data_IF_326144483822
#
_entry.id   IF_326144483822
#
_cell.length_a   1.000
_cell.length_b   1.000
_cell.length_c   1.000
_cell.angle_alpha   90.00
_cell.angle_beta   90.00
_cell.angle_gamma   90.00
#
_symmetry.space_group_name_H-M   'P 1'
#
loop_
_entity.id
_entity.type
_entity.pdbx_description
1 polymer ?
#
# COMPACT_ATOMS: atom_id res chain seq x y z
N UNK A 1 -11.59 2.38 -0.85
CA UNK A 1 -12.31 2.50 -1.70
C UNK A 1 -11.33 2.21 -2.76
N UNK A 2 -11.13 1.14 -3.57
CA UNK A 2 -10.50 0.92 -4.81
C UNK A 2 -11.37 1.58 -6.53
N UNK A 3 -10.89 1.83 -6.99
CA UNK A 3 -11.36 2.43 -8.71
C UNK A 3 -10.33 1.57 -9.29
N UNK A 4 -11.19 0.58 -10.47
CA UNK A 4 -9.99 -0.12 -11.35
C UNK A 4 -10.68 0.13 -12.58
N UNK A 5 -10.03 0.42 -14.01
CA UNK A 5 -10.51 -0.48 -15.16
C UNK A 5 -10.76 -2.38 -15.29
N UNK A 6 -11.77 -2.27 -16.17
CA UNK A 6 -12.06 -3.50 -16.26
C UNK A 6 -10.78 -4.33 -16.71
N UNK A 7 -10.13 -3.80 -17.76
CA UNK A 7 -8.78 -4.79 -18.42
C UNK A 7 -7.73 -4.48 -17.48
N UNK A 8 -7.35 -3.84 -17.26
CA UNK A 8 -6.19 -3.49 -15.75
C UNK A 8 -6.38 -4.13 -14.48
N UNK A 9 -7.74 -4.38 -13.99
CA UNK A 9 -8.13 -5.33 -13.13
C UNK A 9 -8.22 -7.04 -12.89
N UNK A 10 -8.74 -7.04 -14.75
CA UNK A 10 -8.09 -8.47 -14.78
C UNK A 10 -6.57 -9.36 -15.48
N UNK A 11 -5.82 -7.97 -15.90
CA UNK A 11 -4.26 -8.55 -15.94
C UNK A 11 -3.25 -8.14 -15.37
N UNK A 12 -3.01 -7.51 -14.43
CA UNK A 12 -1.90 -6.71 -13.35
C UNK A 12 -2.38 -8.08 -12.26
N UNK A 13 -1.23 -7.96 -12.12
CA UNK A 13 -0.59 -9.29 -11.08
C UNK A 13 -1.01 -8.71 -9.85
N UNK A 14 -0.61 -7.58 -9.39
CA UNK A 14 -0.50 -7.09 -8.24
C UNK A 14 -1.79 -7.12 -7.53
N UNK A 15 -2.69 -6.82 -8.74
CA UNK A 15 -4.35 -7.03 -8.06
C UNK A 15 -4.78 -8.12 -7.27
N UNK A 16 -4.35 -9.18 -7.43
CA UNK A 16 -4.26 -10.79 -6.36
C UNK A 16 -3.33 -10.57 -6.09
N UNK A 17 -2.00 -9.49 -6.14
CA UNK A 17 -1.43 -9.96 -4.74
C UNK A 17 -2.08 -9.17 -3.50
N UNK A 18 -2.63 -8.17 -3.91
CA UNK A 18 -3.34 -7.13 -2.79
C UNK A 18 -4.88 -7.94 -2.44
N UNK A 19 -5.53 -8.41 -3.34
CA UNK A 19 -6.50 -9.59 -2.95
C UNK A 19 -6.15 -10.00 -1.86
N UNK A 20 -5.15 -10.81 -1.69
CA UNK A 20 -4.59 -11.89 -1.16
C UNK A 20 -4.05 -11.26 0.16
N UNK A 21 -3.79 -9.94 0.69
CA UNK A 21 -3.07 -9.17 2.13
C UNK A 21 -4.65 -8.96 2.47
N UNK A 22 -6.03 -8.97 1.74
CA UNK A 22 -7.42 -8.21 2.59
C UNK A 22 -7.60 -8.75 4.30
N UNK A 23 -7.46 -9.86 3.80
CA UNK A 23 -7.27 -10.38 5.65
C UNK A 23 -6.37 -11.13 6.08
N UNK A 24 -5.29 -10.96 6.06
CA UNK A 24 -3.76 -11.37 6.35
C UNK A 24 -3.91 -10.76 7.60
N UNK A 25 -3.59 -11.15 8.55
CA UNK A 25 -2.78 -10.38 9.87
C UNK A 25 -1.46 -9.29 9.35
N UNK A 26 -1.70 -7.96 9.75
CA UNK A 26 -1.03 -7.21 9.87
C UNK A 26 -0.85 -6.47 8.50
N UNK A 27 -2.14 -6.79 7.41
CA UNK A 27 -2.15 -5.96 6.01
C UNK A 27 -3.57 -5.74 6.65
N UNK A 28 -4.57 -6.68 7.06
CA UNK A 28 -5.81 -6.23 7.03
C UNK A 28 -6.38 -4.96 7.01
N UNK A 29 -7.59 -4.63 6.51
CA UNK A 29 -8.12 -3.29 6.28
C UNK A 29 -9.70 -3.06 6.76
N UNK A 30 -10.37 -4.16 7.09
CA UNK A 30 -11.87 -4.49 7.65
C UNK A 30 -12.81 -4.58 6.07
N UNK A 31 -11.48 -5.00 5.01
CA UNK A 31 -12.73 -5.17 3.76
C UNK A 31 -12.26 -3.56 3.20
N UNK A 32 -12.52 -4.05 1.70
CA UNK A 32 -12.01 -3.15 0.52
C UNK A 32 -13.22 -2.99 -0.48
N UNK A 33 -14.07 -1.78 -0.65
CA UNK A 33 -15.03 -1.52 -1.59
C UNK A 33 -14.33 -1.44 -2.81
N UNK A 34 -14.12 -2.57 -3.85
CA UNK A 34 -13.87 -2.11 -5.34
C UNK A 34 -14.46 -1.93 -6.06
N UNK A 35 -14.58 -0.64 -6.77
CA UNK A 35 -15.69 -0.02 -8.23
C UNK A 35 -14.94 -0.23 -9.52
N UNK A 36 -15.11 -1.22 -10.16
CA UNK A 36 -14.76 -1.88 -11.64
C UNK A 36 -15.25 -0.63 -12.86
N UNK A 37 -15.09 0.28 -12.91
CA UNK A 37 -15.47 0.84 -14.12
C UNK A 37 -15.23 -0.02 -15.69
N UNK A 38 -16.35 -0.81 -15.30
CA UNK A 38 -16.45 -1.96 -17.19
C UNK A 38 -16.54 -1.54 -17.99
N UNK A 39 -15.45 -0.70 -18.55
CA UNK A 39 -16.56 0.30 -20.55
C UNK A 39 -15.91 -0.79 -21.35
N UNK A 40 -15.88 -1.57 -20.95
CA UNK A 40 -15.43 -3.02 -21.79
C UNK A 40 -14.66 -2.88 -23.06
N UNK A 41 -13.39 -2.18 -22.55
CA UNK A 41 -12.43 -1.93 -23.49
C UNK A 41 -10.99 -1.12 -22.81
N UNK A 42 -10.14 -2.50 -23.17
CA UNK A 42 -8.65 -1.79 -22.46
C UNK A 42 -8.03 -1.09 -23.44
N UNK A 43 -7.84 0.27 -23.67
CA UNK A 43 -7.25 0.81 -24.63
C UNK A 43 -8.26 0.98 -26.28
N UNK A 44 -7.45 -0.26 -27.18
CA UNK A 44 -7.96 -1.15 -28.61
C UNK A 44 -8.61 -2.31 -27.52
N UNK A 45 -7.98 -3.22 -26.93
CA UNK A 45 -8.07 -4.38 -26.40
C UNK A 45 -9.26 -4.76 -26.30
N UNK A 46 -10.27 -5.76 -26.81
CA UNK A 46 -11.79 -6.18 -26.76
C UNK A 46 -11.72 -7.24 -25.02
N UNK A 47 -12.49 -7.10 -24.19
CA UNK A 47 -12.71 -7.88 -23.41
C UNK A 47 -12.49 -9.69 -23.56
N UNK A 48 -12.18 -10.43 -24.65
CA UNK A 48 -12.23 -11.43 -25.67
C UNK A 48 -10.77 -11.78 -25.23
N UNK A 49 -9.66 -10.76 -25.69
CA UNK A 49 -8.59 -11.07 -25.46
C UNK A 49 -7.82 -10.02 -24.67
N UNK A 50 -8.81 -9.73 -23.29
CA UNK A 50 -8.04 -8.56 -22.13
C UNK A 50 -8.02 -10.22 -20.69
N UNK A 51 -8.87 -11.19 -21.00
CA UNK A 51 -8.94 -12.28 -19.59
C UNK A 51 -9.41 -13.95 -20.44
N UNK A 52 -8.96 -14.06 -19.46
CA UNK A 52 -9.66 -15.54 -19.78
C UNK A 52 -10.57 -16.64 -19.29
N UNK A 53 -11.35 -15.20 -18.41
CA UNK A 53 -12.51 -15.65 -18.08
C UNK A 53 -13.85 -15.11 -18.36
N UNK A 54 -15.04 -15.20 -18.26
CA UNK A 54 -16.23 -13.93 -18.46
C UNK A 54 -16.15 -12.85 -18.19
N UNK A 55 -15.89 -13.04 -16.49
CA UNK A 55 -16.15 -11.32 -16.10
C UNK A 55 -14.73 -10.84 -15.82
N UNK A 56 -14.45 -9.18 -15.61
CA UNK A 56 -13.05 -8.51 -15.47
C UNK A 56 -12.87 -8.93 -13.77
N UNK A 57 -14.13 -9.39 -12.95
CA UNK A 57 -13.82 -9.26 -11.65
C UNK A 57 -13.73 -10.67 -10.92
N UNK A 58 -13.11 -11.49 -12.22
CA UNK A 58 -13.31 -13.33 -11.60
C UNK A 58 -12.05 -13.49 -10.37
N UNK A 59 -10.59 -12.47 -10.73
CA UNK A 59 -9.58 -12.38 -9.86
C UNK A 59 -10.17 -12.16 -8.72
N UNK A 60 -11.38 -11.53 -8.22
CA UNK A 60 -11.88 -11.40 -6.60
C UNK A 60 -12.37 -12.74 -6.09
N UNK A 61 -12.71 -13.43 -6.87
CA UNK A 61 -13.32 -14.96 -6.41
C UNK A 61 -12.21 -15.80 -5.51
N UNK A 62 -10.88 -15.30 -5.64
CA UNK A 62 -9.77 -16.22 -4.85
C UNK A 62 -9.68 -15.74 -3.63
N UNK A 63 -10.82 -14.76 -3.26
CA UNK A 63 -10.89 -14.44 -1.99
C UNK A 63 -12.75 -14.41 -1.29
N UNK A 64 -13.46 -14.80 -2.54
CA UNK A 64 -14.40 -14.89 -2.26
C UNK A 64 -15.55 -14.15 -1.90
N UNK A 65 -14.80 -13.12 -2.54
CA UNK A 65 -15.65 -11.75 -2.39
C UNK A 65 -16.98 -11.58 -3.25
N UNK A 66 -17.70 -11.35 -2.85
CA UNK A 66 -19.05 -11.05 -3.02
C UNK A 66 -18.99 -10.00 -5.03
N UNK A 67 -19.59 -10.09 -5.42
CA UNK A 67 -19.25 -8.96 -6.89
C UNK A 67 -20.94 -9.00 -7.35
N UNK A 68 -21.08 -7.52 -7.16
CA UNK A 68 -22.44 -6.89 -7.41
C UNK A 68 -21.90 -6.35 -9.13
N UNK A 69 -22.53 -6.91 -10.51
CA UNK A 69 -22.43 -6.78 -11.76
C UNK A 69 -24.08 -5.77 -11.92
N UNK A 70 -23.72 -4.52 -12.27
CA UNK A 70 -24.79 -3.52 -12.46
C UNK A 70 -24.67 -2.54 -13.48
N UNK A 71 -25.97 -2.43 -14.14
CA UNK A 71 -25.88 -1.62 -15.51
C UNK A 71 -25.46 0.04 -14.70
N UNK A 72 -24.44 0.58 -15.29
CA UNK A 72 -24.29 1.40 -15.08
C UNK A 72 -24.96 2.96 -15.90
N UNK A 73 -25.83 2.08 -16.94
CA UNK A 73 -26.90 3.54 -17.56
C UNK A 73 -28.51 3.62 -16.59
N UNK A 74 -28.18 2.59 -15.46
CA UNK A 74 -29.52 2.65 -13.96
C UNK A 74 -28.54 3.22 -12.89
N UNK A 75 -28.79 4.56 -12.38
CA UNK A 75 -28.23 5.28 -11.76
C UNK A 75 -28.85 4.90 -9.84
N UNK A 76 -29.90 4.50 -10.48
CA UNK A 76 -31.08 3.92 -8.31
C UNK A 76 -30.19 2.58 -8.21
N UNK A 77 -29.61 1.41 -9.73
CA UNK A 77 -29.37 0.16 -8.99
C UNK A 77 -27.85 0.42 -8.90
N UNK A 78 -26.96 1.24 -8.97
CA UNK A 78 -25.52 1.69 -9.05
C UNK A 78 -25.50 2.37 -7.54
N UNK A 79 -26.81 3.16 -6.91
CA UNK A 79 -26.75 3.71 -5.25
C UNK A 79 -26.81 2.40 -4.71
N UNK A 80 -27.96 1.48 -4.81
CA UNK A 80 -28.71 0.01 -4.26
C UNK A 80 -27.02 -0.22 -4.55
N UNK A 81 -26.22 -0.65 -5.27
CA UNK A 81 -25.38 -1.65 -4.79
C UNK A 81 -24.21 -1.07 -4.08
N UNK A 82 -24.32 0.50 -4.22
CA UNK A 82 -23.17 0.70 -3.09
C UNK A 82 -23.35 0.81 -1.94
N UNK A 83 -24.63 1.10 -1.37
CA UNK A 83 -25.61 1.05 -0.22
C UNK A 83 -24.79 -0.34 0.50
N UNK A 84 -25.32 -1.44 -0.88
CA UNK A 84 -25.07 -2.72 -0.10
C UNK A 84 -24.00 -3.24 0.06
N UNK A 85 -22.96 -2.40 -0.58
CA UNK A 85 -21.66 -3.04 -0.48
C UNK A 85 -20.69 -2.19 0.67
N UNK A 86 -21.02 -1.20 1.04
CA UNK A 86 -20.87 -0.23 2.31
C UNK A 86 -21.51 -1.27 3.32
N UNK A 87 -22.74 -1.49 3.36
CA UNK A 87 -23.42 -1.99 4.49
C UNK A 87 -22.38 -3.58 4.96
N UNK A 88 -21.92 -4.31 3.71
CA UNK A 88 -21.55 -5.86 3.63
C UNK A 88 -20.22 -5.39 4.33
N UNK A 89 -19.41 -4.35 3.78
CA UNK A 89 -17.65 -4.52 4.14
C UNK A 89 -18.07 -4.19 5.86
N UNK A 90 -19.26 -3.17 6.25
CA UNK A 90 -19.30 -2.76 7.61
C UNK A 90 -19.57 -4.08 8.48
N UNK A 91 -20.45 -4.88 8.26
CA UNK A 91 -21.24 -6.14 9.06
C UNK A 91 -19.73 -6.84 8.90
N UNK A 92 -18.99 -7.18 7.78
CA UNK A 92 -18.36 -8.49 7.32
C UNK A 92 -16.86 -8.11 8.10
N UNK A 93 -16.49 -7.21 7.56
CA UNK A 93 -14.29 -6.79 7.51
C UNK A 93 -13.84 -7.35 6.29
N UNK A 94 -14.95 -7.83 5.08
CA UNK A 94 -14.70 -8.29 3.96
C UNK A 94 -14.48 -7.48 2.25
N UNK A 95 -13.57 -7.43 1.26
CA UNK A 95 -13.79 -6.81 0.44
C UNK A 95 -15.15 -7.38 -0.48
N UNK A 96 -15.24 -6.38 -1.12
CA UNK A 96 -17.20 -6.40 -1.81
C UNK A 96 -16.32 -5.51 -3.66
N UNK A 97 -17.20 -6.19 -4.58
CA UNK A 97 -16.49 -5.27 -6.15
C UNK A 97 -17.58 -5.31 -6.14
N UNK A 98 -18.18 -3.64 -6.95
CA UNK A 98 -19.23 -3.52 -7.76
C UNK A 98 -18.59 -3.44 -9.54
N UNK A 99 -19.43 -4.23 -9.97
CA UNK A 99 -18.63 -4.05 -11.45
C UNK A 99 -19.66 -3.57 -12.33
N UNK A 100 -19.36 -2.17 -12.38
CA UNK A 100 -20.16 -1.00 -12.96
C UNK A 100 -19.80 -1.07 -14.71
N UNK A 101 -21.22 -1.97 -15.74
CA UNK A 101 -21.36 -2.40 -16.73
C UNK A 101 -21.53 -0.60 -17.22
N UNK A 102 -20.34 0.10 -18.54
CA UNK A 102 -20.96 0.62 -19.13
C UNK A 102 -19.84 0.88 -20.69
N UNK A 103 -19.74 2.03 -20.97
CA UNK A 103 -19.30 2.32 -22.04
C UNK A 103 -18.26 3.43 -21.95
N UNK A 104 -16.97 3.47 -23.00
CA UNK A 104 -16.29 4.72 -23.27
C UNK A 104 -16.76 5.57 -24.25
N UNK A 105 -17.57 6.57 -24.60
CA UNK A 105 -18.03 7.54 -25.39
C UNK A 105 -16.79 7.97 -26.65
N UNK A 106 -15.53 8.32 -26.08
CA UNK A 106 -14.64 8.34 -26.77
C UNK A 106 -13.21 7.76 -26.93
N UNK A 107 -12.44 7.82 -27.84
CA UNK A 107 -11.37 6.90 -28.06
C UNK A 107 -10.79 6.85 -26.39
N UNK A 108 -9.44 6.27 -26.24
CA UNK A 108 -8.92 5.96 -25.29
C UNK A 108 -7.98 7.32 -24.25
N UNK A 109 -7.75 8.38 -25.04
CA UNK A 109 -8.22 9.84 -24.89
C UNK A 109 -8.97 10.50 -25.61
N UNK A 110 -9.46 11.69 -25.58
CA UNK A 110 -10.42 12.20 -26.46
C UNK A 110 -9.86 12.73 -27.85
N UNK A 111 -8.43 12.68 -27.94
CA UNK A 111 -7.95 12.67 -29.60
C UNK A 111 -7.52 11.46 -30.24
N UNK A 112 -7.91 10.03 -29.45
CA UNK A 112 -7.88 8.75 -30.32
C UNK A 112 -9.32 8.42 -30.98
N UNK A 113 -8.73 7.96 -32.30
CA UNK A 113 -9.88 7.31 -32.99
C UNK A 113 -10.54 5.66 -32.73
N UNK A 114 -10.73 5.19 -31.68
CA UNK A 114 -11.41 4.18 -31.34
C UNK A 114 -12.10 3.49 -32.96
N UNK A 115 -12.88 4.19 -33.25
CA UNK A 115 -13.16 3.66 -34.59
C UNK A 115 -12.44 3.01 -35.35
N UNK A 116 -11.05 2.92 -35.65
CA UNK A 116 -10.13 2.41 -35.88
C UNK A 116 -10.40 0.94 -35.63
N UNK A 117 -10.76 0.72 -34.31
CA UNK A 117 -10.23 -1.05 -33.95
C UNK A 117 -11.42 -1.46 -33.91
N UNK A 118 -12.12 -0.51 -33.52
CA UNK A 118 -13.83 -1.32 -32.88
C UNK A 118 -14.88 -0.55 -33.83
N UNK A 119 -15.01 -0.24 -34.62
CA UNK A 119 -16.14 0.40 -35.65
C UNK A 119 -17.50 0.38 -35.32
N UNK A 120 -17.87 -0.88 -35.04
CA UNK A 120 -19.01 -1.56 -35.19
C UNK A 120 -19.58 -0.97 -33.44
N UNK A 121 -19.04 -1.20 -32.78
CA UNK A 121 -19.23 -0.94 -31.02
C UNK A 121 -19.27 0.69 -30.91
N UNK A 122 -18.81 1.55 -32.11
CA UNK A 122 -18.62 2.82 -31.62
C UNK A 122 -19.51 3.55 -32.46
N UNK A 123 -19.85 2.96 -33.56
CA UNK A 123 -21.62 3.38 -34.22
C UNK A 123 -22.12 3.46 -33.01
N UNK A 124 -22.69 2.54 -32.63
CA UNK A 124 -23.36 1.69 -32.20
C UNK A 124 -23.73 3.02 -30.29
N UNK A 125 -22.19 3.24 -29.96
CA UNK A 125 -21.99 4.21 -28.68
C UNK A 125 -22.34 5.63 -29.27
N UNK A 126 -21.87 5.87 -30.46
CA UNK A 126 -22.75 7.33 -31.09
C UNK A 126 -23.77 7.70 -31.20
N UNK A 127 -24.58 7.09 -31.77
CA UNK A 127 -26.41 7.01 -31.45
C UNK A 127 -27.06 7.14 -30.32
N UNK A 128 -26.30 7.01 -28.77
CA UNK A 128 -26.50 6.90 -27.69
C UNK A 128 -26.61 8.21 -27.43
N UNK A 129 -27.76 8.55 -26.21
CA UNK A 129 -28.14 9.54 -25.48
C UNK A 129 -27.02 9.28 -24.52
N UNK A 130 -26.56 10.32 -23.86
CA UNK A 130 -25.55 10.21 -22.74
C UNK A 130 -26.45 9.94 -21.29
N UNK A 131 -26.33 9.50 -20.65
CA UNK A 131 -26.65 9.09 -19.61
C UNK A 131 -27.57 10.40 -18.35
N UNK A 132 -26.95 11.37 -18.72
CA UNK A 132 -27.80 12.75 -17.93
C UNK A 132 -28.33 12.38 -18.68
N UNK A 133 -28.60 12.87 -19.39
CA UNK A 133 -30.18 13.03 -20.70
C UNK A 133 -30.39 12.07 -20.29
N UNK A 134 -30.48 10.65 -20.39
CA UNK A 134 -31.01 9.64 -20.65
C UNK A 134 -32.03 9.98 -19.01
N UNK A 135 -30.84 9.98 -17.87
CA UNK A 135 -31.80 10.10 -16.44
C UNK A 135 -32.34 11.70 -16.33
N UNK A 136 -32.00 12.40 -16.68
CA UNK A 136 -32.80 13.68 -16.75
C UNK A 136 -34.35 14.03 -17.41
N UNK A 137 -34.48 12.65 -18.73
CA UNK A 137 -35.69 12.71 -18.89
C UNK A 137 -36.56 11.77 -18.34
N UNK A 138 -35.95 10.54 -17.79
CA UNK A 138 -36.73 9.53 -16.62
C UNK A 138 -36.72 10.62 -15.80
N UNK A 139 -36.30 11.61 -15.13
CA UNK A 139 -37.22 11.68 -14.19
C UNK A 139 -37.97 13.52 -14.13
N UNK A 140 -37.96 13.86 -15.45
CA UNK A 140 -39.01 14.42 -15.77
C UNK A 140 -40.69 13.68 -15.99
N UNK A 141 -40.19 12.92 -17.11
CA UNK A 141 -41.29 11.08 -17.21
C UNK A 141 -41.98 10.97 -15.82
N UNK A 142 -41.07 11.03 -14.77
CA UNK A 142 -41.53 10.52 -13.62
C UNK A 142 -42.64 11.15 -13.05
N UNK A 143 -42.53 12.87 -12.87
CA UNK A 143 -42.70 13.79 -12.47
C UNK A 143 -41.88 14.25 -11.30
N UNK A 144 -40.82 13.70 -10.77
CA UNK A 144 -40.23 13.42 -9.77
C UNK A 144 -38.94 15.42 -9.76
N UNK A 145 -38.90 15.83 -11.17
CA UNK A 145 -38.41 17.22 -11.66
C UNK A 145 -39.05 17.50 -12.57
N UNK A 146 -39.38 19.25 -12.52
CA UNK A 146 -39.97 19.90 -13.69
C UNK A 146 -38.90 19.71 -14.64
N UNK A 147 -39.52 20.01 -16.21
CA UNK A 147 -38.13 20.40 -16.83
C UNK A 147 -37.25 21.83 -16.92
N UNK A 148 -38.10 22.61 -16.37
CA UNK A 148 -37.66 24.11 -16.04
C UNK A 148 -36.23 23.64 -14.53
N UNK A 149 -36.34 23.09 -14.16
CA UNK A 149 -35.71 22.79 -12.37
C UNK A 149 -34.33 21.29 -12.97
N UNK A 150 -34.96 20.81 -14.21
CA UNK A 150 -33.83 19.73 -14.60
C UNK A 150 -32.39 20.77 -15.50
N UNK A 151 -33.23 21.85 -16.28
CA UNK A 151 -32.49 22.53 -17.01
C UNK A 151 -31.73 23.92 -16.25
N UNK A 152 -32.44 24.11 -15.08
CA UNK A 152 -31.83 24.97 -14.06
C UNK A 152 -30.46 24.13 -13.78
N UNK A 153 -30.50 22.75 -13.16
CA UNK A 153 -29.39 22.43 -12.71
C UNK A 153 -28.59 21.99 -14.04
N UNK A 154 -28.79 21.69 -14.81
CA UNK A 154 -27.26 21.80 -15.96
C UNK A 154 -26.73 23.18 -16.10
N UNK A 155 -27.84 24.44 -16.08
CA UNK A 155 -27.10 25.68 -16.04
C UNK A 155 -25.98 25.88 -15.04
N UNK A 156 -26.87 25.65 -13.80
CA UNK A 156 -25.55 25.76 -12.08
C UNK A 156 -24.78 24.92 -12.22
N UNK A 157 -24.58 23.74 -13.19
CA UNK A 157 -23.30 23.17 -13.35
C UNK A 157 -22.12 23.52 -14.12
N UNK A 158 -22.80 24.24 -15.45
CA UNK A 158 -22.10 25.28 -15.76
C UNK A 158 -21.37 26.87 -15.53
N UNK A 159 -22.03 27.25 -15.09
CA UNK A 159 -22.25 28.49 -14.34
C UNK A 159 -20.98 28.33 -13.18
N UNK A 160 -20.91 27.20 -12.38
CA UNK A 160 -20.19 26.51 -11.65
C UNK A 160 -18.73 26.57 -12.16
N UNK A 161 -18.59 25.93 -13.40
CA UNK A 161 -17.42 25.55 -14.08
C UNK A 161 -17.13 26.70 -14.87
N UNK A 162 -17.66 28.04 -15.13
CA UNK A 162 -17.00 29.15 -15.38
C UNK A 162 -16.45 29.47 -14.57
N UNK A 163 -17.18 30.21 -13.10
CA UNK A 163 -17.09 30.41 -11.60
C UNK A 163 -15.72 29.94 -11.58
N UNK A 164 -15.23 28.48 -11.36
CA UNK A 164 -13.76 28.48 -11.25
C UNK A 164 -13.07 28.04 -11.63
N UNK A 165 -13.30 28.35 -13.33
CA UNK A 165 -12.14 28.65 -14.38
C UNK A 165 -11.58 29.96 -13.82
N UNK A 166 -12.72 31.15 -13.92
CA UNK A 166 -12.34 32.34 -13.47
C UNK A 166 -11.23 32.41 -12.33
N UNK A 167 -11.58 32.06 -11.11
CA UNK A 167 -11.20 31.97 -9.81
C UNK A 167 -9.67 31.13 -10.17
N UNK A 168 -9.52 30.30 -11.08
CA UNK A 168 -8.56 29.83 -11.26
C UNK A 168 -7.29 30.66 -11.71
N UNK A 169 -7.93 31.47 -12.85
CA UNK A 169 -7.06 32.46 -13.51
C UNK A 169 -6.87 33.60 -12.71
N UNK A 170 -7.85 33.85 -11.74
CA UNK A 170 -7.14 35.15 -10.80
C UNK A 170 -5.96 34.69 -9.89
N UNK A 171 -6.36 33.43 -9.52
CA UNK A 171 -5.31 32.65 -8.41
C UNK A 171 -3.91 32.41 -9.29
N UNK A 172 -3.85 32.48 -10.67
CA UNK A 172 -2.68 32.20 -11.43
C UNK A 172 -1.80 33.11 -11.65
N UNK A 173 -2.57 34.68 -11.94
CA UNK A 173 -2.52 36.25 -11.68
C UNK A 173 -1.58 36.66 -10.29
N UNK A 174 -2.25 36.07 -9.56
CA UNK A 174 -1.78 36.49 -8.01
C UNK A 174 -0.54 36.05 -7.70
N UNK A 175 -0.20 34.44 -8.46
CA UNK A 175 1.20 33.86 -8.09
C UNK A 175 0.72 33.06 -6.82
N UNK A 176 -0.63 33.15 -6.43
CA UNK A 176 -1.02 32.22 -5.35
C UNK A 176 -1.37 30.94 -5.59
N UNK A 177 -0.94 30.12 -6.74
CA UNK A 177 -1.07 28.97 -7.10
C UNK A 177 -0.07 28.25 -7.65
N UNK A 178 0.53 26.93 -7.49
CA UNK A 178 1.30 26.20 -7.76
C UNK A 178 0.83 25.08 -8.46
N UNK A 179 1.79 23.76 -9.39
CA UNK A 179 1.31 23.05 -9.39
C UNK A 179 1.08 22.01 -8.59
N UNK A 180 1.43 22.34 -6.90
CA UNK A 180 0.97 21.15 -6.03
C UNK A 180 -0.06 22.29 -4.97
N UNK A 181 -0.61 23.09 -5.28
CA UNK A 181 -1.72 24.08 -4.67
C UNK A 181 -2.85 22.83 -4.40
N UNK A 182 -2.85 22.96 -2.72
CA UNK A 182 -3.66 21.24 -2.72
C UNK A 182 -2.97 20.03 -1.95
N UNK A 183 -1.74 20.10 -2.32
CA UNK A 183 -0.92 18.67 -1.43
C UNK A 183 -1.57 18.89 -0.27
N UNK A 184 -1.64 17.53 0.50
CA UNK A 184 -1.35 17.20 1.56
C UNK A 184 -0.26 16.81 2.21
N UNK A 185 1.00 16.94 1.48
CA UNK A 185 1.98 16.53 2.03
C UNK A 185 2.83 17.50 3.28
N UNK A 186 3.25 16.59 3.93
CA UNK A 186 3.97 17.20 5.05
C UNK A 186 5.57 17.99 4.60
N UNK A 187 5.56 19.12 4.68
CA UNK A 187 7.05 19.82 3.99
C UNK A 187 8.02 18.89 5.13
N UNK A 188 8.78 18.81 4.52
CA UNK A 188 10.10 17.76 5.53
C UNK A 188 11.28 18.94 5.68
N UNK A 189 11.99 18.40 7.07
CA UNK A 189 13.14 19.49 7.41
C UNK A 189 14.13 19.57 6.15
N UNK A 190 15.13 20.04 5.64
CA UNK A 190 15.81 20.12 4.74
C UNK A 190 17.00 19.07 5.33
N UNK A 191 16.78 17.99 4.43
CA UNK A 191 18.04 17.24 4.64
C UNK A 191 19.37 17.89 5.20
N UNK A 192 20.36 16.93 6.10
CA UNK A 192 21.66 18.23 6.40
C UNK A 192 22.37 16.28 6.30
N UNK A 193 23.51 16.60 6.40
CA UNK A 193 24.70 15.38 6.37
C UNK A 193 25.36 15.80 8.39
N UNK A 194 24.48 16.68 8.83
CA UNK A 194 25.08 16.81 10.63
C UNK A 194 24.61 15.74 10.99
N UNK A 195 26.06 14.58 11.94
CA UNK A 195 25.24 13.80 12.63
C UNK A 195 24.02 14.02 13.40
N UNK A 196 23.40 13.65 13.71
CA UNK A 196 22.34 13.16 14.67
C UNK A 196 22.41 12.46 15.83
N UNK A 197 22.35 12.87 17.20
CA UNK A 197 22.74 12.20 18.24
C UNK A 197 21.87 11.09 18.91
N UNK A 198 21.58 9.62 17.69
CA UNK A 198 21.04 8.75 17.75
C UNK A 198 21.58 7.68 19.46
N UNK A 199 22.54 8.06 20.28
CA UNK A 199 23.17 7.45 21.18
C UNK A 199 22.02 7.11 22.52
N UNK A 200 22.01 6.05 22.39
CA UNK A 200 20.98 5.79 24.02
C UNK A 200 21.92 5.53 25.39
N UNK A 201 20.91 5.96 26.25
CA UNK A 201 21.52 5.54 27.90
C UNK A 201 22.20 4.29 27.82
N UNK A 202 23.19 4.11 29.19
CA UNK A 202 23.53 3.25 29.59
C UNK A 202 22.63 1.98 29.90
N UNK A 203 21.63 2.86 30.90
CA UNK A 203 20.91 2.07 31.43
C UNK A 203 19.72 1.93 30.82
N UNK A 204 19.39 2.43 29.91
CA UNK A 204 18.17 2.20 29.01
C UNK A 204 18.80 1.22 27.78
N UNK A 205 20.03 0.74 27.53
CA UNK A 205 20.51 -0.31 27.12
C UNK A 205 20.62 -1.87 27.67
N UNK A 206 21.10 -1.49 28.88
CA UNK A 206 21.11 -2.82 29.86
C UNK A 206 19.59 -2.97 30.21
N UNK A 207 18.59 -2.39 30.01
CA UNK A 207 17.33 -2.48 30.30
C UNK A 207 16.69 -3.46 29.24
N UNK A 208 16.57 -2.29 28.03
CA UNK A 208 15.97 -2.97 26.83
C UNK A 208 16.69 -4.56 26.75
N UNK A 209 18.02 -4.82 26.59
CA UNK A 209 18.82 -6.06 26.51
C UNK A 209 18.71 -7.29 27.56
N UNK A 210 18.11 -6.40 28.62
CA UNK A 210 17.55 -7.44 29.65
C UNK A 210 16.32 -8.07 29.48
N UNK A 211 15.04 -7.10 29.13
CA UNK A 211 13.72 -7.78 28.59
C UNK A 211 14.05 -8.51 26.84
N UNK A 212 14.87 -7.94 25.88
CA UNK A 212 15.22 -8.87 25.12
C UNK A 212 15.70 -10.82 25.35
N UNK A 213 16.18 -10.33 26.30
CA UNK A 213 17.39 -11.61 26.50
C UNK A 213 16.64 -12.70 27.80
N UNK A 214 15.08 -11.87 28.13
CA UNK A 214 14.43 -12.90 29.72
C UNK A 214 13.25 -14.05 28.74
N UNK A 215 12.89 -14.95 29.47
CA UNK A 215 12.16 -15.80 28.61
C UNK A 215 10.85 -15.92 29.69
N UNK A 216 9.91 -15.68 29.89
CA UNK A 216 8.94 -16.34 30.47
C UNK A 216 8.62 -17.67 31.61
N UNK A 217 8.75 -17.63 32.69
CA UNK A 217 8.43 -18.77 33.59
C UNK A 217 7.14 -19.52 32.31
N UNK A 218 7.86 -21.17 32.59
CA UNK A 218 6.66 -21.90 31.59
C UNK A 218 7.03 -21.95 30.16
N UNK A 219 7.43 -21.08 29.42
CA UNK A 219 7.67 -21.07 27.89
C UNK A 219 9.42 -21.78 28.03
N UNK A 220 8.73 -22.62 26.96
CA UNK A 220 9.48 -23.88 26.49
C UNK A 220 10.21 -23.76 25.37
N UNK A 221 11.19 -22.56 25.41
CA UNK A 221 12.33 -22.02 24.41
C UNK A 221 12.73 -23.55 23.73
N UNK A 222 13.24 -23.39 22.55
CA UNK A 222 13.76 -24.54 21.76
C UNK A 222 15.55 -24.25 22.18
N UNK A 223 15.45 -25.30 22.49
CA UNK A 223 17.47 -25.45 23.33
C UNK A 223 18.33 -25.03 22.70
N UNK A 224 18.39 -24.90 21.38
CA UNK A 224 19.46 -24.33 20.59
C UNK A 224 19.07 -23.02 20.84
N UNK A 225 18.21 -22.05 21.16
CA UNK A 225 18.20 -20.86 21.47
C UNK A 225 18.62 -20.58 22.79
N UNK A 226 17.76 -21.27 23.59
CA UNK A 226 17.95 -21.60 25.14
C UNK A 226 19.33 -21.71 25.63
N UNK A 227 19.75 -22.28 25.28
CA UNK A 227 21.26 -23.15 25.02
C UNK A 227 22.60 -22.19 24.79
N UNK A 228 22.61 -21.14 23.45
CA UNK A 228 23.55 -20.90 22.73
C UNK A 228 22.93 -18.96 22.50
N UNK A 229 21.79 -18.88 21.91
CA UNK A 229 21.25 -17.84 21.71
C UNK A 229 21.04 -16.58 22.71
N UNK A 230 20.56 -16.62 23.66
CA UNK A 230 20.21 -16.10 24.82
C UNK A 230 21.31 -15.95 25.19
N UNK A 231 22.08 -16.39 26.29
CA UNK A 231 23.40 -16.62 26.83
C UNK A 231 24.33 -15.80 26.36
N UNK A 232 24.72 -16.13 25.04
CA UNK A 232 25.65 -14.80 24.29
C UNK A 232 24.96 -13.59 24.41
N UNK A 233 23.88 -13.12 23.84
CA UNK A 233 23.44 -11.79 24.18
C UNK A 233 23.37 -11.43 26.01
N UNK A 234 23.34 -12.26 26.70
CA UNK A 234 23.39 -11.93 28.06
C UNK A 234 24.84 -11.53 28.39
N UNK A 235 25.78 -12.16 28.04
CA UNK A 235 27.04 -12.14 27.83
C UNK A 235 27.51 -10.99 27.66
N UNK A 236 27.37 -10.75 26.03
CA UNK A 236 27.18 -9.53 25.48
C UNK A 236 26.99 -8.10 26.27
N UNK A 237 25.96 -8.23 27.04
CA UNK A 237 24.95 -7.13 27.59
C UNK A 237 26.26 -6.93 28.98
N UNK A 238 26.77 -8.27 30.05
CA UNK A 238 27.62 -8.02 31.08
C UNK A 238 28.73 -7.55 30.99
N UNK A 239 29.19 -7.81 29.45
CA UNK A 239 30.81 -7.48 29.41
C UNK A 239 30.75 -6.31 28.79
N UNK A 240 29.47 -5.96 28.23
CA UNK A 240 29.92 -4.46 27.52
C UNK A 240 30.05 -4.60 25.66
N UNK A 241 30.02 -6.31 25.32
CA UNK A 241 30.36 -6.46 24.09
C UNK A 241 30.74 -7.58 23.83
N UNK A 242 31.15 -8.35 22.75
CA UNK A 242 30.66 -7.48 21.35
C UNK A 242 28.75 -8.10 20.88
N UNK A 243 28.57 -6.46 20.78
CA UNK A 243 26.87 -6.72 20.65
C UNK A 243 26.90 -6.96 19.17
N UNK A 244 26.06 -8.41 18.74
CA UNK A 244 26.23 -8.57 16.83
C UNK A 244 24.82 -7.56 16.48
N UNK A 245 24.99 -7.86 15.33
CA UNK A 245 24.30 -7.11 14.22
C UNK A 245 22.47 -6.89 14.35
N UNK A 246 21.80 -8.53 14.86
CA UNK A 246 20.92 -8.33 15.23
C UNK A 246 20.56 -8.24 16.51
N UNK A 247 21.14 -8.13 17.43
CA UNK A 247 21.07 -7.68 19.00
C UNK A 247 21.29 -6.13 18.85
N UNK A 248 22.04 -5.45 18.22
CA UNK A 248 22.07 -4.06 18.08
C UNK A 248 20.87 -4.02 17.51
N UNK A 249 20.40 -4.13 16.47
CA UNK A 249 18.68 -3.56 15.76
C UNK A 249 18.13 -4.03 16.56
N UNK A 250 17.72 -5.56 17.41
CA UNK A 250 16.61 -5.17 18.37
C UNK A 250 16.78 -4.56 19.66
N UNK A 251 18.02 -3.57 20.31
CA UNK A 251 18.20 -2.70 21.26
C UNK A 251 17.42 -1.56 20.53
N UNK A 252 17.47 -0.73 19.57
CA UNK A 252 17.75 0.29 18.19
C UNK A 252 15.96 0.52 18.98
N UNK A 253 15.54 -0.53 18.26
CA UNK A 253 13.73 -0.87 17.95
C UNK A 253 13.38 -0.63 19.68
N UNK A 254 13.78 -1.45 20.69
CA UNK A 254 13.47 -1.05 22.16
C UNK A 254 13.38 0.11 22.59
N UNK A 255 14.94 0.62 22.23
CA UNK A 255 14.55 2.56 22.72
C UNK A 255 13.86 3.38 21.98
N UNK A 256 13.76 3.14 21.00
CA UNK A 256 12.70 3.89 19.96
C UNK A 256 10.73 3.76 20.38
N UNK A 257 10.81 2.37 21.08
CA UNK A 257 9.51 1.96 21.57
C UNK A 257 9.45 2.87 23.05
N UNK A 258 10.45 2.93 23.94
CA UNK A 258 10.54 3.63 25.06
C UNK A 258 10.18 4.95 24.78
N UNK A 259 10.51 5.77 23.50
CA UNK A 259 10.46 7.07 22.96
C UNK A 259 9.13 7.60 22.81
N UNK A 260 8.62 5.86 22.43
CA UNK A 260 7.05 6.67 21.70
C UNK A 260 6.92 6.69 20.84
N UNK A 261 8.37 5.99 19.54
CA UNK A 261 7.79 5.92 18.24
C UNK A 261 7.98 4.52 17.80
N UNK A 262 6.56 4.16 17.12
CA UNK A 262 6.16 2.70 16.79
C UNK A 262 7.05 1.99 15.73
N UNK A 263 7.36 0.65 15.54
CA UNK A 263 8.10 0.12 14.58
C UNK A 263 7.42 -0.58 14.10
N UNK A 264 7.20 -0.66 12.92
CA UNK A 264 6.90 -1.66 12.16
C UNK A 264 8.05 -2.80 11.19
N UNK A 265 8.26 -3.71 11.37
CA UNK A 265 8.89 -4.92 10.63
C UNK A 265 7.75 -5.88 9.71
N UNK A 266 8.17 -5.65 8.31
CA UNK A 266 7.54 -6.49 7.32
C UNK A 266 8.17 -7.36 6.56
N UNK A 267 8.12 -8.45 6.03
CA UNK A 267 8.54 -9.10 4.71
C UNK A 267 8.73 -10.76 5.15
N UNK A 268 9.29 -11.16 4.18
CA UNK A 268 9.28 -13.08 4.71
C UNK A 268 9.92 -13.55 5.69
N UNK A 269 9.20 -13.96 6.40
CA UNK A 269 9.68 -14.61 7.27
C UNK A 269 11.21 -13.73 8.29
N UNK A 270 10.53 -12.27 8.38
CA UNK A 270 11.39 -11.34 8.70
C UNK A 270 11.32 -11.30 10.82
N UNK A 271 10.50 -12.06 11.11
CA UNK A 271 10.47 -12.53 12.94
C UNK A 271 11.35 -13.32 13.47
N UNK A 272 11.63 -14.47 12.06
CA UNK A 272 12.94 -15.44 12.87
C UNK A 272 14.07 -14.74 12.07
N UNK A 273 13.90 -14.14 10.84
CA UNK A 273 14.92 -13.84 10.11
C UNK A 273 15.55 -14.49 9.03
N UNK A 274 14.97 -14.24 8.20
CA UNK A 274 16.24 -15.57 6.58
C UNK A 274 17.07 -16.23 7.10
N UNK A 275 18.04 -15.11 7.20
CA UNK A 275 19.42 -15.96 8.22
C UNK A 275 19.53 -16.65 9.70
N UNK A 276 18.38 -16.43 10.19
CA UNK A 276 17.96 -17.38 11.67
C UNK A 276 18.66 -16.34 12.72
N UNK A 277 19.07 -14.77 12.73
CA UNK A 277 19.50 -13.83 13.37
C UNK A 277 18.96 -13.19 14.20
N UNK A 278 17.42 -13.13 13.99
CA UNK A 278 17.11 -11.83 14.52
C UNK A 278 16.28 -12.83 15.65
N UNK A 279 15.23 -13.51 15.73
CA UNK A 279 14.40 -13.87 16.62
C UNK A 279 13.16 -13.41 17.04
N UNK A 280 13.04 -12.05 16.57
CA UNK A 280 12.28 -11.09 17.43
C UNK A 280 10.47 -11.51 17.87
N UNK A 281 10.33 -12.89 17.41
CA UNK A 281 9.63 -13.73 18.21
C UNK A 281 9.56 -15.05 18.10
N UNK A 282 9.73 -15.48 19.64
CA UNK A 282 10.07 -16.62 19.85
C UNK A 282 8.96 -17.33 19.93
N UNK A 283 9.21 -19.30 19.94
CA UNK A 283 8.13 -20.15 19.48
C UNK A 283 8.16 -21.05 20.64
N UNK A 284 6.90 -20.99 21.64
CA UNK A 284 7.13 -22.20 22.33
C UNK A 284 7.19 -23.91 21.50
N UNK A 285 7.92 -24.58 22.11
CA UNK A 285 8.22 -25.38 21.34
C UNK A 285 7.10 -26.81 21.41
N UNK A 286 6.01 -26.29 22.44
CA UNK A 286 5.07 -27.49 22.91
C UNK A 286 3.44 -26.75 22.58
N UNK A 287 3.47 -25.31 23.11
CA UNK A 287 2.57 -25.27 22.80
C UNK A 287 1.97 -24.19 21.26
N UNK A 288 3.16 -24.18 20.53
CA UNK A 288 3.57 -22.92 19.42
C UNK A 288 2.93 -21.64 19.60
N UNK A 289 2.91 -20.99 21.55
CA UNK A 289 2.12 -19.86 21.86
C UNK A 289 3.75 -19.02 21.23
N UNK A 290 3.71 -17.45 20.79
CA UNK A 290 4.21 -16.95 20.71
C UNK A 290 4.47 -15.89 21.71
N UNK A 291 5.71 -15.34 21.81
CA UNK A 291 6.11 -14.57 22.77
C UNK A 291 7.30 -13.63 22.20
N UNK A 292 6.96 -12.20 22.11
CA UNK A 292 7.79 -10.90 21.41
C UNK A 292 7.96 -9.98 22.21
N UNK A 293 9.41 -10.67 22.76
CA UNK A 293 10.19 -9.50 24.15
C UNK A 293 10.19 -7.89 23.76
N UNK A 294 10.19 -7.65 22.50
CA UNK A 294 9.69 -6.08 22.11
C UNK A 294 8.66 -5.51 22.73
N UNK A 295 7.17 -6.42 22.68
CA UNK A 295 5.99 -6.23 23.04
C UNK A 295 5.68 -5.68 24.92
N UNK A 296 7.25 -6.08 25.57
CA UNK A 296 7.06 -5.96 26.86
C UNK A 296 8.28 -4.81 27.79
N UNK A 297 9.06 -4.51 26.92
CA UNK A 297 10.06 -3.27 27.34
C UNK A 297 9.42 -2.37 28.14
N UNK A 298 8.23 -1.63 28.26
CA UNK A 298 7.81 -0.64 29.32
C UNK A 298 6.16 -0.90 29.46
N UNK A 299 5.39 -1.09 30.38
CA UNK A 299 4.07 -0.49 30.33
C UNK A 299 3.78 0.28 29.52
N UNK A 300 4.07 1.58 29.08
CA UNK A 300 3.52 3.15 28.39
C UNK A 300 5.04 2.77 26.88
N UNK A 301 4.94 1.55 26.73
CA UNK A 301 6.11 1.74 25.11
C UNK A 301 4.76 1.58 23.97
N UNK A 302 5.81 2.30 22.69
CA UNK A 302 5.09 2.40 21.93
C UNK A 302 4.61 0.88 21.24
N UNK A 303 4.11 0.47 20.67
CA UNK A 303 3.10 -0.34 19.48
C UNK A 303 4.57 -0.80 18.46
N UNK A 304 5.00 -2.37 18.85
CA UNK A 304 5.59 -2.94 17.92
C UNK A 304 5.19 -3.96 17.01
N UNK A 305 5.09 -3.89 15.64
CA UNK A 305 4.72 -4.39 14.69
C UNK A 305 5.32 -5.67 13.90
N UNK A 306 5.52 -6.91 14.28
CA UNK A 306 6.52 -7.61 13.00
C UNK A 306 5.36 -8.43 12.58
N UNK A 307 5.71 -8.78 11.38
CA UNK A 307 4.20 -9.41 10.36
C UNK A 307 5.43 -10.27 9.38
N UNK A 308 5.45 -11.52 9.65
CA UNK A 308 5.73 -12.37 7.82
C UNK A 308 4.91 -11.99 7.26
N UNK A 309 5.32 -11.88 6.34
CA UNK A 309 4.75 -10.78 4.85
C UNK A 309 3.98 -12.71 3.96
N UNK A 310 3.19 -12.53 3.43
CA UNK A 310 2.98 -13.62 2.33
C UNK A 310 4.11 -13.14 1.54
N UNK A 311 4.06 -14.24 0.56
CA UNK A 311 5.24 -14.32 -0.77
C UNK A 311 4.99 -13.49 -1.68
N UNK A 312 5.19 -11.94 -1.26
CA UNK A 312 5.05 -10.79 -2.67
C UNK A 312 5.94 -9.70 -2.13
N UNK A 313 6.82 -9.58 -2.81
CA UNK A 313 7.36 -8.02 -2.90
C UNK A 313 6.46 -6.84 -3.52
N UNK A 314 5.67 -6.79 -4.40
CA UNK A 314 5.08 -5.85 -5.10
C UNK A 314 4.03 -5.41 -4.20
N UNK A 315 3.54 -6.31 -3.86
CA UNK A 315 1.74 -5.40 -2.87
C UNK A 315 2.60 -5.04 -1.67
N UNK A 316 3.12 -6.35 -0.97
CA UNK A 316 3.79 -5.70 0.41
C UNK A 316 4.40 -4.50 0.54
N UNK A 317 5.31 -4.12 -0.39
CA UNK A 317 6.14 -3.12 -0.29
C UNK A 317 5.46 -1.88 -0.80
N UNK A 318 3.87 -2.12 -1.58
CA UNK A 318 3.83 -0.84 -1.88
C UNK A 318 2.46 -0.83 -0.48
N UNK A 319 1.93 -1.47 0.29
CA UNK A 319 1.25 -1.65 1.34
C UNK A 319 2.09 -0.95 2.08
N UNK A 320 3.07 -1.22 2.25
CA UNK A 320 4.30 -0.62 3.49
C UNK A 320 4.78 0.85 3.22
N UNK A 321 5.23 1.10 1.97
CA UNK A 321 4.64 2.70 1.51
C UNK A 321 3.69 3.38 2.12
N UNK A 322 2.74 3.09 1.91
CA UNK A 322 1.59 3.16 2.05
C UNK A 322 1.09 3.82 3.70
N UNK A 323 2.05 3.09 4.25
CA UNK A 323 2.24 3.30 5.60
C UNK A 323 3.14 4.06 6.35
N UNK A 324 4.11 3.97 5.82
CA UNK A 324 5.07 5.00 6.03
C UNK A 324 4.06 6.54 5.72
N UNK A 325 3.46 6.79 5.30
CA UNK A 325 3.09 7.86 4.46
C UNK A 325 1.61 8.06 5.78
N UNK A 326 0.77 6.99 6.25
CA UNK A 326 -0.15 7.38 6.93
C UNK A 326 0.27 7.16 8.79
N UNK A 327 1.48 6.79 8.70
CA UNK A 327 1.80 7.01 10.22
C UNK A 327 3.39 7.46 10.45
N UNK A 328 3.30 8.59 10.28
CA UNK A 328 5.18 9.07 10.00
C UNK A 328 5.76 9.22 11.24
N UNK A 329 4.97 8.99 12.62
CA UNK A 329 5.95 8.46 13.62
C UNK A 329 6.62 7.42 13.88
N UNK A 330 5.85 6.22 12.76
CA UNK A 330 6.50 4.89 12.84
C UNK A 330 7.48 4.76 11.81
N UNK A 331 8.97 3.85 12.47
CA UNK A 331 9.77 3.53 12.04
C UNK A 331 9.01 2.34 11.12
N UNK A 332 8.84 2.43 9.71
CA UNK A 332 8.26 1.63 8.52
C UNK A 332 9.23 1.05 8.07
N UNK A 333 9.61 -0.93 8.31
CA UNK A 333 10.66 -1.40 7.67
C UNK A 333 10.33 -2.87 6.89
N UNK A 334 11.15 -2.91 5.43
CA UNK A 334 10.58 -3.79 4.60
C UNK A 334 11.76 -4.67 4.62
N UNK A 335 11.55 -5.88 4.72
CA UNK A 335 12.69 -6.73 4.54
C UNK A 335 12.66 -7.81 3.41
N UNK A 336 13.14 -7.28 2.19
CA UNK A 336 13.43 -8.23 1.62
C UNK A 336 14.32 -9.98 1.47
N UNK A 337 13.43 -11.04 1.70
CA UNK A 337 14.67 -12.27 2.05
C UNK A 337 15.90 -12.43 1.61
N UNK A 338 16.57 -12.11 0.19
CA UNK A 338 17.58 -11.51 -0.05
C UNK A 338 17.70 -10.31 -1.33
N UNK A 339 18.36 -9.41 -1.04
CA UNK A 339 17.78 -8.06 -1.41
C UNK A 339 17.73 -8.21 -3.61
N UNK A 340 18.22 -9.53 -4.01
CA UNK A 340 17.94 -9.96 -5.46
C UNK A 340 16.48 -9.37 -5.81
N UNK A 341 15.43 -9.92 -4.72
CA UNK A 341 14.24 -9.93 -5.23
C UNK A 341 13.46 -8.59 -5.13
N UNK A 342 14.23 -7.76 -4.71
CA UNK A 342 13.50 -6.40 -4.89
C UNK A 342 13.05 -5.86 -5.76
N UNK A 343 13.61 -6.39 -7.08
CA UNK A 343 13.26 -6.61 -8.37
C UNK A 343 11.54 -6.58 -8.73
N UNK A 344 11.23 -7.40 -8.10
CA UNK A 344 9.63 -7.65 -8.14
C UNK A 344 8.77 -6.64 -7.69
N UNK A 345 9.46 -5.59 -7.08
CA UNK A 345 8.95 -4.47 -6.52
C UNK A 345 9.11 -3.15 -7.09
N UNK A 346 10.03 -3.48 -8.56
CA UNK A 346 10.26 -2.15 -9.34
C UNK A 346 9.34 -1.05 -9.91
N UNK A 347 8.53 -1.61 -9.57
CA UNK A 347 7.52 -0.07 -10.06
C UNK A 347 7.16 0.61 -8.74
N UNK A 348 7.47 -0.28 -7.47
CA UNK A 348 7.21 0.63 -6.15
C UNK A 348 8.26 1.48 -5.56
N UNK A 349 9.40 0.96 -6.36
CA UNK A 349 10.49 1.65 -6.08
C UNK A 349 10.87 2.77 -7.25
N UNK A 350 10.45 2.41 -8.27
CA UNK A 350 10.51 3.70 -9.36
C UNK A 350 9.80 4.55 -9.01
N UNK A 351 8.39 4.37 -9.33
CA UNK A 351 7.29 5.30 -8.99
C UNK A 351 7.07 5.82 -8.17
N UNK A 352 7.07 5.46 -6.73
CA UNK A 352 6.54 5.61 -5.41
C UNK A 352 8.09 5.99 -4.62
N UNK A 353 9.29 5.18 -4.18
CA UNK A 353 9.49 5.61 -3.51
C UNK A 353 10.76 6.43 -3.67
N UNK A 354 11.47 6.14 -4.98
CA UNK A 354 12.41 7.05 -5.36
C UNK A 354 11.79 8.60 -6.01
N UNK A 355 10.91 8.88 -5.98
CA UNK A 355 10.27 9.46 -7.15
C UNK A 355 9.28 10.17 -6.25
N UNK A 356 8.14 9.89 -5.53
CA UNK A 356 7.19 10.25 -4.70
C UNK A 356 7.25 12.12 -4.41
N UNK A 357 8.19 12.52 -3.69
CA UNK A 357 8.51 13.90 -3.24
C UNK A 357 8.72 14.87 -4.53
N UNK A 358 9.42 14.35 -5.92
CA UNK A 358 9.06 15.11 -6.31
C UNK A 358 8.00 15.49 -7.38
N UNK A 359 7.67 14.54 -7.10
CA UNK A 359 5.85 14.17 -8.12
C UNK A 359 4.91 14.90 -7.42
N UNK A 360 4.86 14.50 -6.30
CA UNK A 360 3.58 14.50 -5.33
C UNK A 360 3.52 15.53 -4.00
N UNK A 361 5.23 16.06 -3.80
CA UNK A 361 5.24 15.92 -2.42
C UNK A 361 5.47 15.70 -1.29
N UNK A 362 5.28 14.29 -1.21
CA UNK A 362 4.98 12.79 -0.80
C UNK A 362 5.99 12.45 0.20
N UNK A 363 6.79 13.12 1.23
CA UNK A 363 8.01 12.53 2.11
C UNK A 363 7.50 10.88 2.49
N UNK A 364 8.36 9.63 2.69
CA UNK A 364 8.53 8.60 3.15
C UNK A 364 10.01 8.25 3.40
N UNK A 365 9.95 7.33 4.78
CA UNK A 365 10.99 7.22 5.82
C UNK A 365 11.03 5.43 5.93
N UNK A 366 10.36 4.94 4.87
CA UNK A 366 10.28 3.49 4.88
C UNK A 366 11.86 3.11 4.69
N UNK A 367 12.27 2.33 5.66
CA UNK A 367 13.72 1.78 5.83
C UNK A 367 13.77 0.23 4.63
N UNK A 368 14.22 0.02 3.67
CA UNK A 368 14.48 -0.82 2.62
C UNK A 368 15.79 -1.70 3.44
N UNK A 369 15.52 -3.13 4.04
CA UNK A 369 16.38 -3.93 4.30
C UNK A 369 16.50 -5.12 3.26
N UNK A 370 17.98 -4.84 2.75
CA UNK A 370 18.15 -5.56 1.36
C UNK A 370 19.67 -6.55 1.96
N UNK A 371 19.54 -7.87 2.03
CA UNK A 371 20.14 -8.34 2.21
C UNK A 371 21.35 -8.53 0.88
N UNK A 372 22.53 -8.47 1.21
CA UNK A 372 23.73 -8.12 0.11
C UNK A 372 25.21 -8.72 0.39
N UNK A 373 26.17 -9.51 -0.35
CA UNK A 373 26.96 -10.24 -0.19
C UNK A 373 27.30 -11.33 -0.87
N UNK A 374 28.76 -11.08 -1.73
CA UNK A 374 28.79 -12.24 -2.55
C UNK A 374 29.86 -13.30 -2.03
N UNK A 375 29.10 -13.97 -1.80
CA UNK A 375 29.68 -15.80 -0.21
C UNK A 375 29.56 -16.61 -1.59
N UNK A 376 29.11 -16.88 -2.58
CA UNK A 376 29.32 -18.14 -3.78
C UNK A 376 28.13 -18.94 -3.48
N UNK A 377 26.61 -17.94 -3.27
CA UNK A 377 25.24 -18.83 -3.10
C UNK A 377 24.96 -18.95 -4.59
N UNK A 378 25.38 -18.13 -5.70
CA UNK A 378 24.77 -17.76 -6.95
C UNK A 378 23.75 -16.42 -7.26
N UNK A 379 23.90 -16.19 -8.74
CA UNK A 379 23.14 -14.95 -8.78
C UNK A 379 21.88 -14.48 -8.59
N UNK A 380 21.18 -15.24 -8.00
CA UNK A 380 20.04 -14.70 -7.10
C UNK A 380 20.13 -14.75 -5.49
N UNK A 381 21.53 -14.68 -4.87
CA UNK A 381 21.32 -14.79 -3.77
C UNK A 381 22.87 -14.10 -3.66
N UNK A 382 23.04 -12.89 -4.01
CA UNK A 382 24.53 -12.23 -4.06
C UNK A 382 24.45 -10.39 -4.07
N UNK A 383 23.37 -10.11 -4.71
CA UNK A 383 23.42 -8.47 -5.16
C UNK A 383 22.15 -8.03 -4.77
N UNK A 384 22.12 -7.27 -4.22
CA UNK A 384 20.75 -6.10 -3.84
C UNK A 384 20.93 -4.93 -5.41
N UNK A 385 21.57 -5.06 -6.03
CA UNK A 385 21.72 -4.14 -6.89
C UNK A 385 21.91 -3.00 -6.81
N UNK A 386 22.57 -2.86 -5.72
CA UNK A 386 23.24 -1.24 -4.71
C UNK A 386 23.46 0.22 -6.20
N UNK A 387 23.50 -0.41 -7.88
CA UNK A 387 24.21 0.32 -8.54
C UNK A 387 22.76 0.72 -8.91
N UNK A 388 21.38 0.10 -9.02
CA UNK A 388 20.48 0.60 -9.34
C UNK A 388 20.10 1.66 -8.77
N UNK A 389 19.62 1.27 -7.11
CA UNK A 389 19.68 2.63 -6.16
C UNK A 389 19.79 3.54 -6.37
N UNK A 390 21.59 3.41 -6.89
CA UNK A 390 22.65 4.85 -6.53
C UNK A 390 22.12 5.10 -7.79
N UNK A 391 21.57 4.76 -9.43
CA UNK A 391 21.36 5.14 -10.16
C UNK A 391 20.24 6.16 -10.46
N UNK A 392 19.43 6.06 -9.05
CA UNK A 392 17.73 6.27 -9.10
C UNK A 392 17.66 7.34 -7.99
N UNK A 393 19.26 7.58 -7.63
CA UNK A 393 19.44 8.97 -6.38
C UNK A 393 19.86 10.12 -7.19
N UNK A 394 18.53 11.25 -6.86
CA UNK A 394 18.80 12.16 -7.43
C UNK A 394 18.28 13.56 -6.90
N UNK A 395 18.40 14.84 -6.53
CA UNK A 395 17.78 15.56 -5.44
C UNK A 395 17.20 15.05 -4.32
N UNK A 396 18.66 14.30 -3.33
CA UNK A 396 18.34 13.84 -2.02
C UNK A 396 16.95 12.63 -1.61
N UNK A 397 16.21 12.30 -2.96
CA UNK A 397 15.30 12.02 -2.84
C UNK A 397 15.41 10.35 -1.91
N UNK A 398 16.66 9.88 -1.73
CA UNK A 398 16.44 8.30 -1.39
C UNK A 398 18.22 8.17 -0.76
N UNK A 399 18.26 7.48 0.51
CA UNK A 399 19.43 7.86 1.33
C UNK A 399 20.05 5.98 1.26
N UNK A 400 21.05 5.59 0.23
CA UNK A 400 21.23 4.12 0.06
C UNK A 400 22.69 4.15 1.13
N UNK A 401 23.15 3.39 1.84
CA UNK A 401 23.70 2.60 2.62
C UNK A 401 24.39 1.41 3.35
#
# INVERSE_FOLDING_TARGET
ILLHGDAAFAGQGPVAECLNLSQLPGYRTGGTIHLIINNQIGFTTMPADARSSAYATDVAKMIEAPILHVNGEVPMELYWAAQFALEFRQQFGRDVVIDMYCYRRQGHNENDQAAFTQPHIYKLIQGRETIGQIYKKQLVAQGALSQADADKIEQDIWDRFEAGHAKMLELQEKGERSAFSGSTAVEQMPYTHAPVPTGIGRDLLQHVGKVLTTVPEGFNLHPTLAKRFVPRRQEALQNGGPIDWAFAESLAWGALLTEGHQVRLSGQDCRRGTFSHRHAVFYDSETRARYIPLEHVSPTQAKFCVYNSFLSEFAVLGFDYGYSLGAPNMLTLWEAQFGDFSNGAQVIIDQFIASAESKWQTPSDLVMLLPHGYEGQGPEHSSARLERFLQLCAGKNIIVG
#
